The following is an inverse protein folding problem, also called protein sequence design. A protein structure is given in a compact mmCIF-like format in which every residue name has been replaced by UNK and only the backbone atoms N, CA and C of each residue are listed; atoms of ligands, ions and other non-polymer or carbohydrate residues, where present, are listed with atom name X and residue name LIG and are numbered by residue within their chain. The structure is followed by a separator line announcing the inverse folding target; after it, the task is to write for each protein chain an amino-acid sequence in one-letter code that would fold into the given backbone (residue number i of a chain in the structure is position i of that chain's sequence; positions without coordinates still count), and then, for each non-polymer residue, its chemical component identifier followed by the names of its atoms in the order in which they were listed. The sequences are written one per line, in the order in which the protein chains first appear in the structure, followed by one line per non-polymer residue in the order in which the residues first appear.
data_IF_671696192233
#
_entry.id   IF_671696192233
#
_cell.length_a   1.000
_cell.length_b   1.000
_cell.length_c   1.000
_cell.angle_alpha   90.00
_cell.angle_beta   90.00
_cell.angle_gamma   90.00
#
_symmetry.space_group_name_H-M   'P 1'
#
loop_
_entity.id
_entity.type
_entity.pdbx_description
1 polymer ?
#
# COMPACT_ATOMS: atom_id res chain seq x y z
N UNK A 1 24.53 79.03 -96.08
CA UNK A 1 23.39 79.91 -96.87
C UNK A 1 21.89 79.50 -95.74
N UNK A 2 21.13 80.88 -96.08
CA UNK A 2 20.02 81.30 -94.84
C UNK A 2 18.57 80.46 -95.47
N UNK A 3 17.72 80.04 -93.74
CA UNK A 3 16.92 80.02 -94.01
C UNK A 3 15.66 80.86 -94.78
N UNK A 4 14.14 80.51 -95.09
CA UNK A 4 13.25 81.40 -94.69
C UNK A 4 12.04 80.61 -94.14
N UNK A 5 11.64 81.63 -93.11
CA UNK A 5 10.35 81.03 -92.68
C UNK A 5 8.80 80.87 -93.36
N UNK A 6 8.32 80.11 -92.73
CA UNK A 6 6.83 79.74 -92.49
C UNK A 6 5.71 81.31 -92.76
N UNK A 7 4.94 81.31 -93.21
CA UNK A 7 4.33 82.08 -93.47
C UNK A 7 2.47 81.51 -92.95
N UNK A 8 2.24 82.89 -92.31
CA UNK A 8 0.83 82.76 -91.41
C UNK A 8 -0.60 81.77 -91.83
N UNK A 9 -1.22 81.32 -91.24
CA UNK A 9 -2.77 81.35 -90.62
C UNK A 9 -3.57 80.64 -91.30
N UNK A 10 -4.61 80.53 -90.34
CA UNK A 10 -5.93 80.25 -90.11
C UNK A 10 -6.80 78.97 -90.11
N UNK A 11 -7.09 78.32 -89.67
CA UNK A 11 -8.55 78.13 -89.72
C UNK A 11 -9.26 77.23 -90.23
N UNK A 12 -10.08 76.06 -90.58
CA UNK A 12 -10.98 75.79 -88.95
C UNK A 12 -11.54 74.43 -89.35
N UNK A 13 -12.00 73.72 -88.47
CA UNK A 13 -13.18 72.63 -88.55
C UNK A 13 -12.36 71.47 -89.52
N UNK A 14 -12.72 70.31 -88.74
CA UNK A 14 -13.69 69.34 -88.65
C UNK A 14 -13.63 68.49 -88.03
N UNK A 15 -13.99 68.47 -86.74
CA UNK A 15 -14.07 66.56 -85.33
C UNK A 15 -15.21 66.59 -84.79
N UNK A 16 -16.57 66.25 -85.41
CA UNK A 16 -17.56 66.30 -84.74
C UNK A 16 -18.21 65.10 -84.99
N UNK A 17 -17.74 63.69 -85.13
CA UNK A 17 -18.26 62.70 -85.25
C UNK A 17 -17.65 61.32 -84.77
N UNK A 18 -17.14 61.30 -83.56
CA UNK A 18 -16.15 60.48 -82.58
C UNK A 18 -16.25 60.26 -81.35
N UNK A 19 -17.74 60.22 -80.67
CA UNK A 19 -18.08 60.51 -79.17
C UNK A 19 -18.86 59.22 -78.32
N UNK A 20 -19.71 58.86 -78.86
CA UNK A 20 -20.46 58.00 -78.02
C UNK A 20 -20.71 56.71 -77.44
N UNK A 21 -19.35 55.98 -77.95
CA UNK A 21 -19.05 54.90 -78.22
C UNK A 21 -18.17 54.33 -77.11
N UNK A 22 -17.47 54.98 -76.88
CA UNK A 22 -15.85 55.19 -75.78
C UNK A 22 -16.47 55.42 -74.36
N UNK A 23 -17.46 56.27 -74.41
CA UNK A 23 -17.87 57.09 -73.01
C UNK A 23 -19.02 55.74 -72.71
N UNK A 24 -19.74 54.99 -73.16
CA UNK A 24 -20.64 54.05 -73.41
C UNK A 24 -19.89 52.81 -72.40
N UNK A 25 -18.94 52.43 -73.15
CA UNK A 25 -18.00 51.70 -72.76
C UNK A 25 -17.42 51.99 -71.35
N UNK A 26 -16.96 53.14 -70.92
CA UNK A 26 -16.34 53.76 -69.71
C UNK A 26 -17.07 54.02 -68.90
N UNK A 27 -18.56 54.19 -68.90
CA UNK A 27 -19.92 54.03 -68.32
C UNK A 27 -19.92 52.84 -67.84
N UNK A 28 -20.14 51.71 -68.34
CA UNK A 28 -20.37 50.36 -68.04
C UNK A 28 -19.47 50.15 -67.22
N UNK A 29 -18.15 50.08 -67.44
CA UNK A 29 -16.77 49.46 -66.63
C UNK A 29 -17.27 50.48 -64.97
N UNK A 30 -17.38 51.71 -64.72
CA UNK A 30 -17.55 52.34 -63.59
C UNK A 30 -18.67 51.79 -62.90
N UNK A 31 -19.75 51.92 -64.22
CA UNK A 31 -21.15 50.72 -63.30
C UNK A 31 -20.72 49.17 -63.13
N UNK A 32 -19.80 48.91 -63.11
CA UNK A 32 -19.86 47.57 -63.07
C UNK A 32 -18.55 47.42 -61.69
N UNK A 33 -17.44 48.65 -61.69
CA UNK A 33 -17.12 48.93 -60.29
C UNK A 33 -17.78 48.97 -59.42
N UNK A 34 -18.59 49.70 -59.43
CA UNK A 34 -19.65 50.45 -58.55
C UNK A 34 -20.22 49.15 -57.92
N UNK A 35 -20.50 47.97 -58.52
CA UNK A 35 -21.43 46.74 -57.87
C UNK A 35 -20.86 46.12 -57.29
N UNK A 36 -19.70 45.74 -57.79
CA UNK A 36 -18.06 45.09 -57.42
C UNK A 36 -17.51 45.99 -55.89
N UNK A 37 -17.63 47.46 -55.48
CA UNK A 37 -17.20 47.47 -54.62
C UNK A 37 -18.72 47.78 -53.86
N UNK A 38 -20.00 47.30 -54.26
CA UNK A 38 -21.45 47.63 -53.15
C UNK A 38 -21.01 46.15 -53.18
N UNK A 39 -20.42 44.84 -53.51
CA UNK A 39 -20.46 43.57 -53.53
C UNK A 39 -19.35 43.58 -51.99
N UNK A 40 -18.54 43.76 -52.29
CA UNK A 40 -17.21 43.75 -51.22
C UNK A 40 -17.23 45.02 -49.95
N UNK A 41 -18.23 46.03 -49.86
CA UNK A 41 -18.79 46.64 -48.75
C UNK A 41 -20.02 45.81 -48.40
N UNK A 42 -20.48 44.64 -48.56
CA UNK A 42 -21.49 43.88 -47.79
C UNK A 42 -21.27 43.03 -47.37
N UNK A 43 -20.29 41.46 -48.33
CA UNK A 43 -19.17 40.81 -47.59
C UNK A 43 -18.58 41.30 -46.38
N UNK A 44 -17.75 42.54 -46.34
CA UNK A 44 -16.56 43.13 -45.44
C UNK A 44 -17.93 43.26 -43.89
N UNK A 45 -19.03 43.81 -44.42
CA UNK A 45 -20.22 43.77 -43.21
C UNK A 45 -20.74 42.42 -42.40
N UNK A 46 -20.91 41.66 -43.14
CA UNK A 46 -21.43 40.13 -43.15
C UNK A 46 -19.94 39.25 -42.30
N UNK A 47 -18.99 39.53 -42.30
CA UNK A 47 -17.53 39.22 -41.62
C UNK A 47 -17.51 39.62 -40.60
N UNK A 48 -17.83 40.87 -40.92
CA UNK A 48 -17.61 41.86 -39.36
C UNK A 48 -18.72 41.08 -38.18
N UNK A 49 -19.83 41.20 -39.26
CA UNK A 49 -21.34 40.70 -38.48
C UNK A 49 -21.02 38.86 -37.50
N UNK A 50 -20.44 38.14 -38.27
CA UNK A 50 -20.64 36.97 -38.23
C UNK A 50 -19.35 36.84 -37.40
N UNK A 51 -17.82 37.47 -36.92
CA UNK A 51 -17.46 37.43 -35.79
C UNK A 51 -17.58 38.37 -35.03
N UNK A 52 -18.25 39.40 -35.41
CA UNK A 52 -19.06 39.91 -33.67
C UNK A 52 -20.07 39.16 -33.13
N UNK A 53 -20.42 38.39 -33.71
CA UNK A 53 -21.53 37.29 -32.85
C UNK A 53 -20.61 35.97 -32.59
N UNK A 54 -19.46 36.03 -32.80
CA UNK A 54 -18.91 34.67 -32.26
C UNK A 54 -17.57 34.85 -31.19
N UNK A 55 -17.29 36.16 -31.38
CA UNK A 55 -16.45 36.42 -30.25
C UNK A 55 -16.33 36.44 -28.91
N UNK A 56 -17.60 36.37 -28.20
CA UNK A 56 -17.44 36.31 -26.84
C UNK A 56 -17.69 34.83 -26.47
N UNK A 57 -18.07 34.13 -27.16
CA UNK A 57 -18.23 32.55 -27.40
C UNK A 57 -16.59 32.33 -27.31
N UNK A 58 -16.14 32.70 -28.02
CA UNK A 58 -14.53 32.44 -27.87
C UNK A 58 -13.83 32.62 -26.85
N UNK A 59 -13.87 33.99 -26.26
CA UNK A 59 -13.82 34.15 -25.65
C UNK A 59 -13.88 34.00 -23.82
N UNK A 60 -15.19 33.25 -23.95
CA UNK A 60 -15.96 32.46 -22.66
C UNK A 60 -15.29 31.08 -22.65
N UNK A 61 -14.95 30.35 -23.62
CA UNK A 61 -14.35 29.06 -23.95
C UNK A 61 -12.50 29.29 -23.35
N UNK A 62 -12.16 30.16 -23.66
CA UNK A 62 -10.94 30.46 -23.34
C UNK A 62 -10.64 30.15 -21.79
N UNK A 63 -11.49 31.37 -20.94
CA UNK A 63 -11.62 31.68 -20.52
C UNK A 63 -12.04 30.31 -19.10
N UNK A 64 -13.28 29.86 -19.98
CA UNK A 64 -13.67 28.35 -19.22
C UNK A 64 -12.14 27.31 -19.03
N UNK A 65 -11.47 27.39 -20.55
CA UNK A 65 -10.64 26.30 -20.58
C UNK A 65 -9.44 26.89 -19.30
N UNK A 66 -8.68 28.17 -19.34
CA UNK A 66 -7.70 28.51 -18.30
C UNK A 66 -8.66 28.63 -16.88
N UNK A 67 -9.76 28.33 -16.52
CA UNK A 67 -10.25 28.14 -15.17
C UNK A 67 -10.12 26.20 -14.74
N UNK A 68 -10.04 25.64 -15.68
CA UNK A 68 -10.18 24.37 -15.32
C UNK A 68 -8.67 24.12 -15.56
N UNK A 69 -7.86 24.78 -16.32
CA UNK A 69 -6.16 24.47 -15.78
C UNK A 69 -5.91 24.84 -14.88
N UNK A 70 -5.92 25.94 -14.69
CA UNK A 70 -6.02 26.33 -13.00
C UNK A 70 -6.51 25.44 -11.61
N UNK A 71 -7.57 24.78 -11.77
CA UNK A 71 -8.15 23.97 -11.12
C UNK A 71 -7.56 22.58 -11.18
N UNK A 72 -7.25 22.31 -12.19
CA UNK A 72 -6.12 20.92 -12.38
C UNK A 72 -4.69 20.81 -11.39
N UNK A 73 -3.87 22.20 -12.06
CA UNK A 73 -2.89 22.18 -11.10
C UNK A 73 -3.29 22.58 -9.79
N UNK A 74 -3.87 23.13 -8.77
CA UNK A 74 -4.40 23.34 -7.73
C UNK A 74 -5.12 21.40 -7.27
N UNK A 75 -5.26 21.05 -7.99
CA UNK A 75 -5.74 19.24 -7.58
C UNK A 75 -4.18 18.85 -7.63
N UNK A 76 -3.54 18.70 -8.84
CA UNK A 76 -2.18 17.83 -8.87
C UNK A 76 -1.26 18.37 -7.95
N UNK A 77 -1.00 19.52 -7.42
CA UNK A 77 -0.55 19.94 -5.83
C UNK A 77 -0.89 18.97 -4.74
N UNK A 78 -2.52 19.18 -4.40
CA UNK A 78 -3.26 18.77 -3.75
C UNK A 78 -2.89 17.39 -3.30
N UNK A 79 -2.88 16.54 -4.41
CA UNK A 79 -3.12 15.26 -5.03
C UNK A 79 -1.37 14.12 -5.13
N UNK A 80 -0.92 15.25 -5.86
CA UNK A 80 0.74 14.56 -5.86
C UNK A 80 1.70 15.40 -5.34
N UNK A 81 1.47 16.09 -4.81
CA UNK A 81 2.56 17.03 -3.78
C UNK A 81 2.89 16.57 -2.52
N UNK A 82 1.95 15.76 -2.05
CA UNK A 82 1.99 15.36 -0.76
C UNK A 82 2.49 13.97 -1.10
N UNK A 83 4.02 13.02 -0.78
CA UNK A 83 3.83 11.59 -0.56
C UNK A 83 3.36 10.79 0.49
N UNK A 84 2.02 11.45 0.64
CA UNK A 84 1.03 10.78 1.66
C UNK A 84 1.24 9.35 0.56
N UNK A 85 0.78 9.10 -0.63
CA UNK A 85 0.55 7.87 -1.05
C UNK A 85 1.58 7.04 -1.02
N UNK A 86 2.69 7.39 -0.95
CA UNK A 86 4.23 6.67 -0.85
C UNK A 86 4.48 6.55 0.51
N UNK A 87 4.27 7.16 1.42
CA UNK A 87 4.91 7.22 2.74
C UNK A 87 3.31 6.29 3.38
N UNK A 88 1.97 5.85 3.05
CA UNK A 88 1.04 5.11 3.53
C UNK A 88 1.54 3.81 2.87
N UNK A 89 2.14 3.32 2.10
CA UNK A 89 2.78 2.37 1.04
C UNK A 89 3.56 1.73 1.81
N UNK A 90 4.24 2.47 2.60
CA UNK A 90 5.66 2.30 3.65
C UNK A 90 5.44 1.80 4.70
N UNK A 91 4.14 2.64 5.25
CA UNK A 91 3.88 2.69 6.35
C UNK A 91 3.31 1.34 6.47
N UNK A 92 2.38 0.62 5.55
CA UNK A 92 1.50 -0.46 5.38
C UNK A 92 2.73 -1.87 5.76
N UNK A 93 3.40 -1.59 4.41
CA UNK A 93 4.64 -2.78 5.04
C UNK A 93 5.47 -2.20 6.11
N UNK A 94 5.76 -1.72 6.63
CA UNK A 94 6.27 -1.58 8.09
C UNK A 94 5.00 -2.58 9.22
N UNK A 95 3.48 -1.93 9.11
CA UNK A 95 3.02 -2.75 9.67
C UNK A 95 3.00 -4.19 9.29
N UNK A 96 2.73 -4.41 7.87
CA UNK A 96 3.17 -6.18 7.51
C UNK A 96 4.18 -6.89 8.39
N UNK A 97 5.38 -6.05 8.62
CA UNK A 97 6.69 -6.56 8.81
C UNK A 97 6.28 -7.13 10.86
N UNK A 98 5.75 -5.90 11.53
CA UNK A 98 5.59 -5.92 12.67
C UNK A 98 4.46 -6.64 12.76
N UNK A 99 3.09 -7.05 12.35
CA UNK A 99 2.44 -8.07 12.20
C UNK A 99 3.16 -9.63 12.56
N UNK A 100 4.01 -10.00 11.36
CA UNK A 100 5.02 -11.31 10.95
C UNK A 100 5.77 -11.76 12.20
N UNK A 101 6.59 -10.06 12.82
CA UNK A 101 7.42 -10.39 14.08
C UNK A 101 6.46 -10.47 15.46
N UNK A 102 5.27 -10.06 15.24
CA UNK A 102 4.54 -10.41 16.62
C UNK A 102 3.94 -11.88 16.46
N UNK A 103 3.68 -12.15 15.40
CA UNK A 103 3.26 -13.83 15.18
C UNK A 103 4.20 -14.51 15.64
N UNK A 104 5.84 -14.25 15.10
CA UNK A 104 6.80 -15.04 15.19
C UNK A 104 6.70 -15.38 16.95
N UNK A 105 6.87 -14.17 17.36
CA UNK A 105 7.07 -13.75 18.93
C UNK A 105 6.04 -14.99 19.82
N UNK A 106 4.65 -14.45 19.29
CA UNK A 106 3.64 -15.09 19.41
C UNK A 106 4.29 -16.38 20.19
N UNK A 107 4.01 -16.99 18.94
CA UNK A 107 4.15 -18.54 18.52
C UNK A 107 5.37 -19.13 18.97
N UNK A 108 6.79 -18.52 19.31
CA UNK A 108 7.57 -18.88 19.88
C UNK A 108 7.37 -19.08 21.08
N UNK A 109 6.61 -17.79 22.15
CA UNK A 109 6.14 -17.66 23.39
C UNK A 109 5.44 -19.31 23.81
N UNK A 110 4.27 -19.21 23.32
CA UNK A 110 3.39 -20.44 23.05
C UNK A 110 4.55 -21.81 23.05
N UNK A 111 5.56 -21.87 22.04
CA UNK A 111 6.21 -23.21 22.26
C UNK A 111 7.26 -23.37 23.33
N UNK A 112 7.65 -22.25 24.22
CA UNK A 112 8.29 -21.88 25.15
C UNK A 112 7.67 -22.67 26.38
N UNK A 113 6.35 -21.82 26.01
CA UNK A 113 5.77 -21.86 27.32
C UNK A 113 4.82 -23.65 27.57
N UNK A 114 4.29 -24.12 26.47
CA UNK A 114 4.69 -25.41 26.64
C UNK A 114 5.70 -26.29 26.89
N UNK A 115 6.74 -26.11 27.04
CA UNK A 115 8.20 -26.88 27.09
C UNK A 115 8.46 -26.35 28.81
N UNK A 116 7.85 -24.79 29.03
CA UNK A 116 8.55 -24.46 30.77
C UNK A 116 7.81 -25.80 31.62
N UNK A 117 6.69 -26.13 32.02
CA UNK A 117 6.83 -27.69 32.60
C UNK A 117 7.36 -28.43 32.88
N UNK A 118 7.73 -29.29 31.71
CA UNK A 118 8.41 -30.68 31.57
C UNK A 118 9.86 -30.39 32.15
N UNK A 119 10.28 -28.95 31.92
CA UNK A 119 11.81 -28.28 32.15
C UNK A 119 11.57 -28.25 33.91
N UNK A 120 10.89 -27.83 34.29
CA UNK A 120 10.90 -27.36 35.48
C UNK A 120 10.10 -28.35 36.51
N UNK A 121 9.50 -29.85 36.04
CA UNK A 121 9.52 -31.02 36.56
C UNK A 121 10.66 -31.95 36.49
N UNK A 122 11.62 -32.31 35.25
CA UNK A 122 13.01 -32.58 35.64
C UNK A 122 13.98 -32.14 36.01
N UNK A 123 13.59 -31.10 36.44
CA UNK A 123 14.55 -30.38 37.44
C UNK A 123 14.81 -30.56 38.42
N UNK A 124 13.16 -30.77 39.19
CA UNK A 124 12.52 -31.11 40.51
C UNK A 124 13.03 -33.02 40.69
N UNK A 125 13.08 -33.40 39.21
CA UNK A 125 13.22 -34.58 39.76
C UNK A 125 14.48 -35.25 40.13
N UNK A 126 15.44 -34.44 39.39
CA UNK A 126 16.87 -34.12 39.31
C UNK A 126 17.15 -33.77 41.06
N UNK A 127 16.50 -32.93 41.52
CA UNK A 127 17.08 -32.52 42.72
C UNK A 127 16.68 -33.74 43.76
N UNK A 128 15.28 -34.68 43.63
CA UNK A 128 14.73 -35.24 44.45
C UNK A 128 15.76 -36.60 44.23
N UNK A 129 15.99 -36.92 43.23
CA UNK A 129 17.36 -38.00 43.37
C UNK A 129 18.42 -37.50 44.08
N UNK A 130 18.67 -36.11 43.80
CA UNK A 130 19.87 -35.74 44.70
C UNK A 130 19.93 -36.34 46.47
N UNK A 131 18.62 -35.70 46.85
CA UNK A 131 18.22 -35.63 47.90
C UNK A 131 17.74 -36.93 48.56
N UNK A 132 18.36 -37.96 47.60
CA UNK A 132 17.88 -39.27 47.96
C UNK A 132 16.59 -39.80 48.70
N UNK A 133 15.29 -38.90 48.22
CA UNK A 133 13.92 -39.38 48.47
C UNK A 133 13.65 -40.01 47.25
N UNK A 134 13.71 -40.99 46.72
CA UNK A 134 13.44 -42.12 46.07
C UNK A 134 12.15 -42.51 46.02
N UNK A 135 10.98 -42.61 46.99
CA UNK A 135 9.82 -42.44 46.24
C UNK A 135 9.07 -41.18 45.82
N UNK A 136 9.35 -40.04 46.51
CA UNK A 136 9.00 -38.99 45.44
C UNK A 136 9.15 -38.65 43.83
N UNK A 137 10.93 -39.24 44.41
CA UNK A 137 10.88 -39.10 42.83
C UNK A 137 10.74 -39.79 41.75
N UNK A 138 10.46 -41.55 42.24
CA UNK A 138 9.77 -42.21 41.12
C UNK A 138 8.32 -41.58 40.72
N UNK A 139 7.35 -41.28 41.77
CA UNK A 139 5.96 -40.41 41.42
C UNK A 139 6.16 -39.40 40.22
N UNK A 140 7.37 -38.26 40.55
CA UNK A 140 7.46 -37.30 39.50
C UNK A 140 8.10 -38.09 38.37
N UNK A 141 9.03 -38.87 38.24
CA UNK A 141 9.42 -39.62 37.76
C UNK A 141 8.56 -40.24 36.43
N UNK A 142 7.08 -40.62 36.92
CA UNK A 142 5.77 -41.93 36.27
C UNK A 142 5.29 -40.42 35.81
N UNK A 143 5.04 -39.27 36.79
CA UNK A 143 4.26 -37.86 36.03
C UNK A 143 4.61 -37.56 34.87
N UNK A 144 6.11 -37.17 35.20
CA UNK A 144 6.78 -36.87 33.51
C UNK A 144 6.39 -37.45 32.19
N UNK A 145 6.58 -38.90 32.45
CA UNK A 145 6.67 -40.16 31.46
C UNK A 145 5.70 -40.12 31.08
N UNK A 146 4.31 -40.17 31.83
CA UNK A 146 2.87 -39.99 31.40
C UNK A 146 2.33 -39.10 30.81
N UNK A 147 2.62 -37.91 31.37
CA UNK A 147 1.72 -36.69 30.77
C UNK A 147 2.53 -35.28 30.16
N UNK A 148 3.76 -35.51 30.53
CA UNK A 148 4.62 -33.76 30.24
C UNK A 148 5.28 -34.66 28.35
N UNK A 149 5.72 -35.79 28.65
CA UNK A 149 6.65 -36.11 27.46
C UNK A 149 6.04 -36.17 26.50
N UNK A 150 4.72 -36.73 26.52
CA UNK A 150 3.57 -37.18 24.89
C UNK A 150 3.76 -35.22 24.26
N UNK A 151 3.88 -34.47 24.99
CA UNK A 151 3.11 -33.42 24.76
C UNK A 151 4.37 -32.24 24.09
N UNK A 152 5.71 -32.95 24.20
CA UNK A 152 6.43 -31.96 23.72
C UNK A 152 7.37 -32.88 23.22
N UNK A 153 7.54 -34.31 22.77
CA UNK A 153 8.13 -35.27 21.85
C UNK A 153 8.60 -34.85 20.74
N UNK A 154 8.37 -33.99 19.89
CA UNK A 154 8.51 -33.52 18.34
C UNK A 154 10.07 -32.80 18.85
N UNK A 155 10.01 -31.71 19.91
CA UNK A 155 11.05 -31.61 20.35
C UNK A 155 12.66 -32.14 20.26
N UNK A 156 13.41 -31.66 20.18
CA UNK A 156 14.51 -32.44 19.87
C UNK A 156 15.45 -32.70 21.83
N UNK A 157 14.77 -31.75 22.18
CA UNK A 157 15.35 -31.46 23.90
C UNK A 157 15.24 -32.75 24.87
N UNK A 158 13.69 -33.42 24.00
CA UNK A 158 13.00 -34.10 24.81
C UNK A 158 13.43 -35.92 24.76
N UNK A 159 13.89 -35.30 23.79
CA UNK A 159 14.92 -37.17 23.38
C UNK A 159 16.19 -37.01 24.20
N UNK A 160 17.08 -36.40 24.60
CA UNK A 160 18.00 -35.65 25.16
C UNK A 160 17.93 -35.86 26.69
N UNK A 161 16.28 -35.39 26.97
CA UNK A 161 15.96 -35.72 28.54
C UNK A 161 15.86 -37.30 28.73
N UNK A 162 15.01 -38.27 27.67
CA UNK A 162 15.10 -39.02 28.26
C UNK A 162 15.58 -40.34 27.94
N UNK A 163 16.79 -40.32 27.47
CA UNK A 163 18.38 -40.50 26.84
C UNK A 163 18.99 -40.46 28.37
N UNK A 164 18.73 -39.40 29.02
CA UNK A 164 19.45 -39.14 30.56
C UNK A 164 19.08 -39.24 31.72
N UNK A 165 17.56 -39.82 31.55
CA UNK A 165 16.43 -39.95 32.56
C UNK A 165 16.48 -41.88 32.71
N UNK A 166 17.47 -41.87 34.41
CA UNK A 166 17.85 -43.45 34.51
C UNK A 166 16.47 -44.71 34.41
N UNK A 167 16.32 -45.42 33.50
CA UNK A 167 15.37 -46.27 33.43
C UNK A 167 14.98 -46.99 34.89
N UNK A 168 13.27 -47.00 35.10
CA UNK A 168 12.78 -47.72 36.15
C UNK A 168 13.80 -49.19 36.37
N UNK A 169 14.27 -49.76 35.54
CA UNK A 169 14.81 -51.27 36.25
C UNK A 169 16.31 -50.64 36.79
N UNK A 170 17.17 -49.42 36.64
CA UNK A 170 18.17 -49.27 37.05
C UNK A 170 18.11 -48.97 38.90
N UNK A 171 16.80 -48.32 38.68
CA UNK A 171 16.83 -47.44 40.42
C UNK A 171 15.87 -49.06 41.42
N UNK A 172 15.43 -50.37 40.53
CA UNK A 172 14.78 -51.23 41.52
C UNK A 172 16.36 -51.79 41.87
N UNK A 173 17.03 -52.04 41.25
CA UNK A 173 18.48 -52.18 41.13
C UNK A 173 19.59 -51.52 42.53
N UNK A 174 19.00 -49.95 42.74
CA UNK A 174 20.01 -49.26 43.64
C UNK A 174 19.01 -49.62 44.94
N UNK A 175 18.03 -49.75 44.66
CA UNK A 175 16.76 -50.15 46.18
C UNK A 175 17.13 -51.23 46.47
N UNK A 176 17.14 -52.15 45.76
CA UNK A 176 17.98 -53.52 46.07
C UNK A 176 19.03 -53.56 47.20
N UNK A 177 20.17 -52.96 46.72
CA UNK A 177 21.59 -52.81 47.11
C UNK A 177 21.28 -52.05 48.58
N UNK A 178 20.26 -51.21 48.54
CA UNK A 178 20.48 -50.15 49.92
C UNK A 178 19.18 -50.56 50.31
N UNK A 179 18.73 -51.53 50.53
CA UNK A 179 17.58 -52.32 51.73
C UNK A 179 18.23 -53.27 52.86
N UNK A 180 19.00 -52.33 53.96
CA UNK A 180 18.97 -53.42 55.13
C UNK A 180 17.75 -53.27 55.99
N UNK A 181 17.29 -55.02 55.92
CA UNK A 181 16.12 -55.46 56.59
C UNK A 181 15.81 -54.67 57.49
N UNK A 182 14.73 -53.29 57.62
CA UNK A 182 14.11 -52.83 58.78
C UNK A 182 13.09 -54.00 59.56
N UNK A 183 14.07 -54.65 60.47
CA UNK A 183 12.63 -55.23 61.25
C UNK A 183 11.70 -54.42 61.73
N UNK A 184 10.27 -54.81 61.71
CA UNK A 184 9.07 -54.57 62.27
C UNK A 184 9.96 -55.17 63.67
N UNK A 185 9.58 -54.19 64.67
CA UNK A 185 9.76 -54.63 66.33
C UNK A 185 8.11 -54.11 66.67
N UNK A 186 7.51 -55.13 67.08
CA UNK A 186 5.90 -55.01 68.02
C UNK A 186 6.04 -54.18 68.76
N UNK A 187 5.74 -52.83 68.83
CA UNK A 187 5.43 -52.16 70.06
C UNK A 187 3.97 -52.85 71.17
N UNK A 188 4.41 -53.82 71.54
CA UNK A 188 3.03 -53.77 73.16
C UNK A 188 2.73 -53.02 73.50
N UNK A 189 1.67 -52.38 74.46
CA UNK A 189 1.91 -51.87 76.00
C UNK A 189 1.89 -50.37 75.36
N UNK A 190 0.38 -49.93 76.40
CA UNK A 190 -1.10 -50.41 76.99
C UNK A 190 -2.35 -49.63 77.12
N UNK A 191 -3.38 -50.00 76.91
CA UNK A 191 -4.46 -49.85 77.96
C UNK A 191 -5.56 -50.57 77.77
N UNK A 192 -5.40 -51.09 78.90
CA UNK A 192 -6.94 -51.62 79.57
C UNK A 192 -7.73 -50.58 79.74
N UNK A 193 -8.97 -50.30 79.53
CA UNK A 193 -10.58 -50.46 80.16
C UNK A 193 -11.31 -50.20 79.57
N UNK A 194 -12.50 -50.85 79.87
CA UNK A 194 -13.78 -50.99 80.19
C UNK A 194 -14.62 -51.57 78.35
N UNK A 195 -15.16 -52.44 78.64
CA UNK A 195 -16.97 -52.28 78.46
C UNK A 195 -17.15 -54.32 78.83
N UNK A 196 -17.97 -53.52 80.02
CA UNK A 196 -19.29 -54.68 79.80
C UNK A 196 -20.07 -55.90 79.17
N UNK A 197 -19.73 -56.77 79.64
CA UNK A 197 -21.54 -57.46 79.40
C UNK A 197 -21.37 -58.96 78.83
N UNK A 198 -21.74 -59.97 80.28
CA UNK A 198 -22.65 -61.24 79.86
C UNK A 198 -21.50 -62.11 79.36
#
# INVERSE_FOLDING_TARGET
LPLPKIADKSVASEEHEVLPHLEASRVKHGRFMEKLDARIRNHDREIEKMCNFHYQGFVDSITEFLKVRAEAQKLKVRDCGGGRGVSLVGAMEELRQCRLQQWNISATVDKLSQCLPVLEMESKLREQMKSKRHYPALKTLEHLERMCLPQVNHYRFCKVMVENIPRLPFYLLQLTSGCQPCHTKPTGEENTAAKDSL
#
